data_IF_381715854065
#
_entry.id   IF_381715854065
#
_cell.length_a   1.000
_cell.length_b   1.000
_cell.length_c   1.000
_cell.angle_alpha   90.00
_cell.angle_beta   90.00
_cell.angle_gamma   90.00
#
_symmetry.space_group_name_H-M   'P 1'
#
loop_
_entity.id
_entity.type
_entity.pdbx_description
1 polymer ?
#
# COMPACT_ATOMS: atom_id res chain seq x y z
N UNK A 1 -38.23 -12.32 3.46
CA UNK A 1 -37.49 -12.36 1.71
C UNK A 1 -35.89 -12.33 2.41
N UNK A 2 -35.33 -13.85 1.47
CA UNK A 2 -34.02 -14.12 2.54
C UNK A 2 -32.70 -13.35 1.68
N UNK A 3 -32.30 -12.38 2.41
CA UNK A 3 -30.95 -11.94 2.00
C UNK A 3 -29.27 -12.36 2.36
N UNK A 4 -29.59 -14.32 1.23
CA UNK A 4 -28.45 -14.76 1.50
C UNK A 4 -27.55 -14.20 0.62
N UNK A 5 -26.24 -13.04 1.56
CA UNK A 5 -25.08 -13.00 0.87
C UNK A 5 -24.49 -13.86 0.12
N UNK A 6 -24.13 -14.25 -0.91
CA UNK A 6 -23.05 -15.06 -2.18
C UNK A 6 -22.14 -15.18 -1.21
N UNK A 7 -21.69 -16.69 -0.41
CA UNK A 7 -21.08 -16.95 -0.01
C UNK A 7 -19.55 -17.38 -0.36
N UNK A 8 -19.61 -17.20 -1.56
CA UNK A 8 -18.39 -17.08 -2.60
C UNK A 8 -18.46 -15.71 -3.28
N UNK A 9 -18.87 -14.83 -2.83
CA UNK A 9 -18.65 -13.39 -3.22
C UNK A 9 -18.05 -12.81 -1.84
N UNK A 10 -16.85 -12.27 -2.16
CA UNK A 10 -15.85 -11.45 -1.62
C UNK A 10 -16.30 -9.85 -0.78
N UNK A 11 -17.45 -9.98 0.11
CA UNK A 11 -18.14 -8.89 0.33
C UNK A 11 -17.19 -8.47 1.74
N UNK A 12 -17.07 -7.68 2.72
CA UNK A 12 -17.17 -7.21 4.07
C UNK A 12 -17.49 -7.47 4.92
N UNK A 13 -18.53 -8.20 4.57
CA UNK A 13 -19.36 -8.87 5.70
C UNK A 13 -19.17 -10.93 5.81
N UNK A 14 -18.19 -11.00 4.80
CA UNK A 14 -17.98 -12.51 4.63
C UNK A 14 -16.41 -12.47 4.01
N UNK A 15 -15.61 -11.80 4.42
CA UNK A 15 -14.30 -11.93 3.59
C UNK A 15 -13.66 -11.99 5.19
N UNK A 16 -12.70 -12.53 5.25
CA UNK A 16 -11.56 -12.81 6.51
C UNK A 16 -12.20 -14.21 7.69
N UNK A 17 -12.80 -14.71 6.69
CA UNK A 17 -13.49 -16.37 7.72
C UNK A 17 -12.19 -17.21 7.66
N UNK A 18 -11.28 -17.59 6.67
CA UNK A 18 -10.01 -18.22 7.04
C UNK A 18 -8.62 -17.63 6.76
N UNK A 19 -7.94 -18.32 7.48
CA UNK A 19 -6.43 -18.12 7.25
C UNK A 19 -6.13 -17.45 5.78
N UNK A 20 -6.31 -18.43 4.70
CA UNK A 20 -5.91 -17.72 3.41
C UNK A 20 -6.16 -16.41 3.11
N UNK A 21 -7.51 -16.04 3.69
CA UNK A 21 -8.10 -14.55 3.18
C UNK A 21 -7.45 -13.68 3.81
N UNK A 22 -6.88 -13.82 4.40
CA UNK A 22 -5.93 -12.94 5.47
C UNK A 22 -4.64 -12.69 4.71
N UNK A 23 -3.88 -13.82 4.06
CA UNK A 23 -2.93 -14.16 3.55
C UNK A 23 -2.91 -13.46 2.01
N UNK A 24 -3.95 -13.60 1.74
CA UNK A 24 -4.43 -12.80 0.21
C UNK A 24 -4.31 -11.26 0.49
N UNK A 25 -5.03 -10.76 1.25
CA UNK A 25 -5.31 -9.83 1.39
C UNK A 25 -3.62 -8.66 1.85
N UNK A 26 -2.81 -9.65 2.60
CA UNK A 26 -1.63 -8.88 2.77
C UNK A 26 -0.75 -9.24 1.73
N UNK A 27 -0.86 -10.21 0.73
CA UNK A 27 -0.19 -10.61 -0.39
C UNK A 27 -0.67 -9.35 -1.67
N UNK A 28 -1.92 -8.55 -1.28
CA UNK A 28 -1.88 -7.32 -2.04
C UNK A 28 -1.58 -5.76 -1.98
N UNK A 29 -0.65 -6.17 -0.77
CA UNK A 29 0.34 -5.18 -0.29
C UNK A 29 1.36 -5.31 -0.96
N UNK A 30 2.29 -6.76 -1.75
CA UNK A 30 3.33 -6.92 -2.60
C UNK A 30 2.80 -5.97 -3.55
N UNK A 31 1.85 -6.04 -4.31
CA UNK A 31 1.57 -5.24 -5.39
C UNK A 31 2.60 -4.08 -5.87
N UNK A 32 3.62 -4.26 -7.08
CA UNK A 32 4.27 -3.85 -7.60
C UNK A 32 3.95 -1.86 -7.57
N UNK A 33 2.54 -1.57 -7.91
CA UNK A 33 2.05 -0.27 -7.43
C UNK A 33 2.03 0.38 -6.30
N UNK A 34 2.40 -0.40 -5.25
CA UNK A 34 2.42 -0.28 -3.88
C UNK A 34 4.34 -0.11 -3.55
N UNK A 35 4.99 -0.17 -4.24
CA UNK A 35 5.95 -0.43 -4.37
C UNK A 35 7.11 0.60 -5.23
N UNK A 36 6.40 1.80 -5.51
CA UNK A 36 7.13 2.97 -6.38
C UNK A 36 8.86 2.98 -6.51
N UNK A 37 9.25 3.06 -7.49
CA UNK A 37 10.55 3.24 -7.78
C UNK A 37 11.00 4.44 -7.98
N UNK A 38 11.91 5.08 -7.49
CA UNK A 38 12.64 6.75 -8.27
C UNK A 38 13.01 6.54 -9.38
N UNK A 39 12.77 5.88 -10.84
CA UNK A 39 13.14 5.75 -11.98
C UNK A 39 12.42 6.50 -12.82
N UNK A 40 12.90 6.72 -13.99
CA UNK A 40 12.19 7.08 -15.06
C UNK A 40 13.58 6.15 -16.38
N UNK A 41 12.70 6.41 -17.89
CA UNK A 41 13.42 6.56 -18.90
C UNK A 41 14.28 7.20 -19.08
N UNK A 42 14.17 8.37 -18.74
CA UNK A 42 15.05 9.41 -18.90
C UNK A 42 16.24 9.45 -17.80
N UNK A 43 15.73 8.79 -16.92
CA UNK A 43 16.53 8.67 -15.48
C UNK A 43 16.44 9.69 -14.15
N UNK A 44 16.47 9.90 -13.06
CA UNK A 44 15.98 10.71 -11.92
C UNK A 44 17.55 10.77 -11.19
N UNK A 45 18.14 10.37 -10.82
CA UNK A 45 19.75 10.54 -10.52
C UNK A 45 20.70 10.74 -11.21
N UNK A 46 22.10 11.25 -10.42
CA UNK A 46 23.05 11.19 -11.38
C UNK A 46 23.61 9.79 -11.67
N UNK A 47 23.54 8.76 -11.34
CA UNK A 47 23.98 7.54 -11.69
C UNK A 47 23.40 7.42 -13.28
N UNK A 48 21.73 7.42 -13.74
CA UNK A 48 21.72 7.51 -15.04
C UNK A 48 20.65 8.82 -15.52
N UNK A 49 21.40 9.31 -16.86
CA UNK A 49 20.72 10.21 -17.69
C UNK A 49 20.66 9.82 -19.16
N UNK A 50 19.27 10.34 -19.61
CA UNK A 50 19.52 10.28 -20.88
C UNK A 50 20.13 11.31 -22.19
N UNK A 51 20.89 11.33 -23.22
CA UNK A 51 21.40 12.64 -23.85
C UNK A 51 20.57 13.16 -24.68
N UNK A 52 19.26 12.65 -25.33
CA UNK A 52 18.61 13.73 -25.59
C UNK A 52 17.43 14.14 -25.21
N UNK A 53 16.67 13.62 -23.81
CA UNK A 53 15.83 14.07 -23.06
C UNK A 53 15.78 14.21 -21.10
N UNK A 54 15.41 15.35 -20.95
CA UNK A 54 15.84 15.20 -19.54
C UNK A 54 13.87 15.61 -18.65
N UNK A 55 14.05 15.14 -17.57
CA UNK A 55 12.62 14.84 -16.73
C UNK A 55 12.28 15.95 -16.20
N UNK A 56 11.21 16.13 -15.57
CA UNK A 56 11.03 17.47 -14.74
C UNK A 56 11.76 17.71 -13.61
N UNK A 57 12.43 16.53 -13.13
CA UNK A 57 13.17 16.43 -11.71
C UNK A 57 14.20 17.33 -11.96
N UNK A 58 14.97 16.52 -12.84
CA UNK A 58 16.18 16.81 -13.32
C UNK A 58 16.14 18.76 -14.12
N UNK A 59 15.44 18.88 -15.03
CA UNK A 59 14.78 20.49 -15.55
C UNK A 59 14.54 21.44 -14.09
N UNK A 60 14.49 20.73 -13.07
CA UNK A 60 14.00 21.97 -12.22
C UNK A 60 12.18 22.34 -12.14
N UNK A 61 11.34 21.48 -13.26
CA UNK A 61 10.25 22.09 -13.44
C UNK A 61 9.23 21.39 -12.84
N UNK A 62 9.43 20.48 -11.96
CA UNK A 62 8.20 19.99 -11.02
C UNK A 62 7.00 20.72 -10.42
N UNK A 63 6.27 20.98 -10.83
CA UNK A 63 4.73 21.29 -10.31
C UNK A 63 3.46 20.39 -9.45
N UNK A 64 2.58 21.41 -9.03
CA UNK A 64 2.04 21.01 -8.38
C UNK A 64 1.33 19.49 -9.13
N UNK A 65 0.95 19.41 -11.03
CA UNK A 65 0.91 18.88 -11.50
C UNK A 65 1.18 17.49 -12.14
N UNK A 66 2.55 17.39 -11.68
CA UNK A 66 3.68 16.31 -11.82
C UNK A 66 3.35 14.65 -11.37
N UNK A 67 2.33 14.77 -12.14
CA UNK A 67 1.72 13.12 -12.29
C UNK A 67 2.08 12.31 -11.28
N UNK A 68 3.51 11.72 -11.30
CA UNK A 68 3.94 10.72 -10.69
C UNK A 68 3.90 10.97 -9.14
N UNK A 69 4.31 12.09 -8.35
CA UNK A 69 3.77 12.43 -7.47
C UNK A 69 2.46 11.98 -6.71
N UNK A 70 1.60 12.30 -7.67
CA UNK A 70 -0.02 12.61 -7.41
C UNK A 70 -0.56 11.03 -7.39
N UNK A 71 0.32 10.03 -8.46
CA UNK A 71 0.06 8.79 -8.02
C UNK A 71 0.39 7.79 -7.24
N UNK A 72 1.67 8.20 -6.85
CA UNK A 72 2.32 7.40 -5.81
C UNK A 72 1.86 7.82 -4.07
N UNK A 73 1.20 9.30 -3.78
CA UNK A 73 0.40 9.28 -2.99
C UNK A 73 -0.50 8.87 -2.93
N UNK A 74 -1.41 8.90 -3.77
CA UNK A 74 -2.69 8.14 -3.60
C UNK A 74 -2.62 5.93 -3.23
N UNK A 75 -1.65 5.69 -4.37
CA UNK A 75 -1.47 4.49 -4.32
C UNK A 75 -0.78 4.07 -2.58
N UNK A 76 0.29 5.15 -1.91
CA UNK A 76 0.29 4.65 -0.62
C UNK A 76 -0.29 4.65 0.92
N UNK A 77 -1.36 5.58 0.27
CA UNK A 77 -2.53 5.57 1.00
C UNK A 77 -3.74 4.89 1.11
N UNK A 78 -4.39 4.52 -0.25
CA UNK A 78 -4.61 3.32 -0.33
C UNK A 78 -3.93 1.64 0.26
N UNK A 79 -2.38 1.80 -0.26
CA UNK A 79 -2.08 0.60 0.75
C UNK A 79 -1.87 1.06 2.13
N UNK A 80 -2.24 1.71 2.71
CA UNK A 80 -1.96 1.75 4.12
C UNK A 80 -3.84 1.64 4.83
N UNK A 81 -4.50 2.40 4.20
CA UNK A 81 -5.82 1.78 4.24
C UNK A 81 -6.07 0.30 4.01
N UNK A 82 -5.76 -0.36 3.07
CA UNK A 82 -5.94 -2.04 3.08
C UNK A 82 -5.53 -2.65 4.13
N UNK A 83 -3.75 -2.36 4.98
CA UNK A 83 -3.49 -2.82 6.22
C UNK A 83 -4.39 -2.51 7.02
N UNK A 84 -4.76 -1.43 7.33
CA UNK A 84 -5.09 -1.22 8.70
C UNK A 84 -6.54 -1.77 8.70
N UNK A 85 -7.33 -2.17 7.43
CA UNK A 85 -8.28 -3.40 7.48
C UNK A 85 -8.02 -4.60 8.22
N UNK A 86 -6.97 -4.88 7.26
CA UNK A 86 -6.36 -6.14 7.95
C UNK A 86 -5.99 -6.62 9.11
N UNK A 87 -5.39 -5.34 10.08
CA UNK A 87 -5.06 -5.08 11.13
C UNK A 87 -6.50 -4.69 12.49
N UNK A 88 -7.43 -4.35 11.88
CA UNK A 88 -8.70 -4.20 12.51
C UNK A 88 -9.82 -6.03 12.51
N UNK A 89 -9.40 -6.44 11.33
CA UNK A 89 -9.65 -7.65 11.49
C UNK A 89 -9.04 -8.89 12.17
N UNK A 90 -8.19 -8.95 12.25
CA UNK A 90 -6.91 -9.32 13.33
C UNK A 90 -7.48 -9.22 14.11
N UNK A 91 -7.84 -8.00 15.11
CA UNK A 91 -7.99 -7.73 16.25
C UNK A 91 -9.24 -8.69 16.92
N UNK A 92 -10.46 -8.99 16.00
CA UNK A 92 -11.56 -9.36 16.13
C UNK A 92 -11.79 -10.66 16.01
N UNK A 93 -10.86 -11.22 14.95
CA UNK A 93 -11.06 -12.49 15.06
C UNK A 93 -10.58 -13.25 15.91
N UNK A 94 -11.44 -14.82 15.46
CA UNK A 94 -11.36 -16.28 16.35
C UNK A 94 -10.93 -17.00 15.80
N UNK A 95 -10.59 -17.02 14.23
CA UNK A 95 -10.13 -18.09 13.59
C UNK A 95 -8.78 -18.83 13.33
N UNK A 96 -7.88 -17.92 13.41
CA UNK A 96 -6.43 -17.97 13.59
C UNK A 96 -6.01 -18.16 14.81
N UNK A 97 -4.90 -18.92 15.17
CA UNK A 97 -4.00 -19.04 16.06
C UNK A 97 -2.80 -18.19 15.89
N UNK A 98 -2.03 -17.96 17.74
CA UNK A 98 -1.72 -16.87 18.35
C UNK A 98 -0.45 -16.70 17.26
N UNK A 99 0.07 -17.71 17.25
CA UNK A 99 1.28 -17.65 16.16
C UNK A 99 1.35 -17.04 14.89
N UNK A 100 -0.08 -17.33 13.93
CA UNK A 100 -0.62 -17.07 12.96
C UNK A 100 -0.59 -15.42 13.06
N UNK A 101 -1.65 -15.10 13.65
CA UNK A 101 -2.26 -13.92 14.34
C UNK A 101 -0.61 -12.59 14.66
N UNK A 102 0.42 -13.34 15.60
CA UNK A 102 1.27 -12.57 15.32
C UNK A 102 2.19 -12.10 14.08
N UNK A 103 1.99 -13.43 13.59
CA UNK A 103 3.32 -13.46 12.18
C UNK A 103 2.29 -12.24 11.13
N UNK A 104 1.17 -12.46 10.77
CA UNK A 104 0.37 -11.45 10.27
C UNK A 104 0.21 -9.85 10.42
N UNK A 105 0.34 -9.89 11.95
CA UNK A 105 -0.08 -8.55 12.13
C UNK A 105 1.96 -7.95 12.48
N UNK A 106 2.74 -8.78 12.21
CA UNK A 106 4.51 -8.12 12.59
C UNK A 106 3.86 -7.63 10.95
N UNK A 107 3.67 -8.95 9.74
CA UNK A 107 4.10 -8.38 8.56
C UNK A 107 3.08 -7.17 7.90
N UNK A 108 1.62 -7.27 8.41
CA UNK A 108 0.44 -6.07 8.51
C UNK A 108 1.37 -4.65 9.10
N UNK A 109 2.32 -4.58 9.74
CA UNK A 109 3.13 -3.65 10.86
C UNK A 109 4.45 -3.22 10.02
N UNK A 110 4.67 -4.20 9.10
CA UNK A 110 6.28 -3.83 7.95
C UNK A 110 5.75 -3.05 7.17
N UNK A 111 4.81 -3.53 6.22
CA UNK A 111 3.92 -2.68 4.88
C UNK A 111 3.59 -1.33 5.49
N UNK A 112 3.17 -1.28 6.40
CA UNK A 112 2.25 0.28 6.73
C UNK A 112 3.54 0.90 7.24
N UNK A 113 4.90 0.49 8.19
CA UNK A 113 5.87 1.16 8.12
C UNK A 113 6.64 1.96 7.15
N UNK A 114 6.47 0.18 6.08
CA UNK A 114 7.10 0.88 4.59
C UNK A 114 6.44 1.90 3.99
N UNK A 115 5.15 1.91 3.68
CA UNK A 115 4.34 2.75 3.07
C UNK A 115 4.60 4.64 3.59
N UNK A 116 4.57 4.24 5.17
CA UNK A 116 4.98 5.98 5.44
C UNK A 116 5.94 6.01 5.38
N UNK A 117 7.01 5.73 5.41
CA UNK A 117 8.26 5.53 4.82
C UNK A 117 8.71 6.16 3.78
N UNK A 118 7.85 5.75 2.96
CA UNK A 118 7.64 5.96 1.69
C UNK A 118 6.83 7.55 1.33
N UNK A 119 6.01 8.03 1.98
CA UNK A 119 5.31 9.07 2.11
C UNK A 119 6.30 10.18 2.96
N UNK A 120 6.54 10.04 4.11
CA UNK A 120 7.57 10.66 4.68
C UNK A 120 8.71 11.45 3.90
N UNK A 121 9.28 10.28 3.24
CA UNK A 121 10.78 10.62 3.16
C UNK A 121 10.59 11.15 1.36
N UNK A 122 9.60 11.27 0.36
CA UNK A 122 9.10 11.89 -0.97
C UNK A 122 8.29 13.42 0.14
N UNK A 123 7.24 13.23 0.68
CA UNK A 123 6.24 14.11 1.12
C UNK A 123 6.75 15.14 1.99
N UNK A 124 8.04 14.84 2.82
CA UNK A 124 7.43 15.43 4.56
C UNK A 124 6.65 15.30 5.06
N UNK A 125 6.31 15.90 5.87
CA UNK A 125 5.21 15.78 7.07
C UNK A 125 3.67 15.64 6.14
N UNK A 126 2.78 14.64 6.58
CA UNK A 126 2.03 13.95 5.22
C UNK A 126 0.85 13.60 6.80
N UNK A 127 -0.49 13.51 6.35
CA UNK A 127 -1.85 13.43 7.05
C UNK A 127 -1.51 12.03 7.74
N UNK A 128 -1.32 11.98 9.05
CA UNK A 128 -1.24 10.16 9.73
C UNK A 128 -2.62 9.93 10.23
N UNK A 129 -3.19 8.60 9.59
CA UNK A 129 -3.79 8.16 9.88
C UNK A 129 -3.53 6.52 10.23
N UNK A 130 -4.52 6.51 11.85
CA UNK A 130 -4.30 4.99 12.56
C UNK A 130 -5.27 4.22 12.49
N UNK A 131 -6.59 4.60 11.97
CA UNK A 131 -7.94 3.96 12.02
C UNK A 131 -8.52 4.32 10.79
#
# INVERSE_FOLDING_TARGET
ELDLVQQDAASSGTWYQNKEQFRQSLNEGYREVFWPLDQSAEGWTDDWQRRDALNSIKAGTVSSEFGTASTNWSNMYKAITRVLVVLEKLDTQDILGEEDTKLFRAEANFLRASYWSYLISHYGDVPFYEE
#
